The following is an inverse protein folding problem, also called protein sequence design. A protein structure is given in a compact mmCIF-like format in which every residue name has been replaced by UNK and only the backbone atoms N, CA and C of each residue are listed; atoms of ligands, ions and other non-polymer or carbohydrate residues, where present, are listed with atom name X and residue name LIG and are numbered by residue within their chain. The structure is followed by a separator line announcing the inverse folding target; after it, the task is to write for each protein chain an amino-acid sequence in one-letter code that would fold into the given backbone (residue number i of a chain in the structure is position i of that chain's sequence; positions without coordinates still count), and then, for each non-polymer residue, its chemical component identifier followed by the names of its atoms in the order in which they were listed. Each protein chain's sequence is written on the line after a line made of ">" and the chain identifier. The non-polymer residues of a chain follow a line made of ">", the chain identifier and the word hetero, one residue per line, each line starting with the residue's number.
data_IF_972971989434
#
_entry.id   IF_972971989434
#
_cell.length_a   1.000
_cell.length_b   1.000
_cell.length_c   1.000
_cell.angle_alpha   90.00
_cell.angle_beta   90.00
_cell.angle_gamma   90.00
#
_symmetry.space_group_name_H-M   'P 1'
#
loop_
_entity.id
_entity.type
_entity.pdbx_description
1 polymer ?
#
# COMPACT_ATOMS: atom_id res chain seq x y z
N UNK A 1 -3.00 17.34 6.65
CA UNK A 1 -4.40 17.04 6.66
C UNK A 1 -4.69 15.79 6.93
N UNK A 2 -5.23 15.30 8.38
CA UNK A 2 -6.00 13.50 7.66
C UNK A 2 -7.37 13.67 6.46
N UNK A 3 -6.89 12.81 5.35
CA UNK A 3 -8.64 12.80 4.88
C UNK A 3 -9.72 12.35 6.23
N UNK A 4 -10.79 13.40 5.93
CA UNK A 4 -11.84 12.84 6.80
C UNK A 4 -12.90 12.39 5.37
N UNK A 5 -13.27 11.23 5.46
CA UNK A 5 -13.96 10.70 4.27
C UNK A 5 -13.65 8.81 3.93
N UNK A 6 -14.70 8.95 3.01
CA UNK A 6 -14.17 7.88 2.25
C UNK A 6 -12.99 7.11 1.10
N UNK A 7 -11.90 6.33 1.52
CA UNK A 7 -10.90 6.01 0.61
C UNK A 7 -11.43 4.87 -0.16
N UNK A 8 -10.84 5.03 -1.70
CA UNK A 8 -10.73 3.69 -2.39
C UNK A 8 -9.39 3.19 -2.65
N UNK A 9 -8.71 1.71 -2.82
CA UNK A 9 -7.98 1.84 -3.34
C UNK A 9 -8.11 1.23 -5.26
N UNK A 10 -7.22 1.46 -6.37
CA UNK A 10 -7.02 1.70 -7.15
C UNK A 10 -5.90 0.55 -7.28
N UNK A 11 -6.14 -0.71 -7.79
CA UNK A 11 -4.86 -1.78 -7.95
C UNK A 11 -4.63 -1.58 -9.57
N UNK A 12 -5.07 -1.05 -10.37
CA UNK A 12 -5.17 -1.30 -11.95
C UNK A 12 -5.13 0.24 -12.25
N UNK A 13 -4.46 1.38 -12.62
CA UNK A 13 -4.27 2.86 -12.71
C UNK A 13 -4.75 3.14 -14.09
N UNK A 14 -4.35 1.94 -15.04
CA UNK A 14 -3.99 2.60 -16.42
C UNK A 14 -5.46 3.03 -17.15
N UNK A 15 -6.57 2.16 -16.68
CA UNK A 15 -8.05 2.55 -17.29
C UNK A 15 -8.13 4.10 -16.85
N UNK A 16 -7.40 4.62 -16.31
CA UNK A 16 -7.77 5.99 -15.81
C UNK A 16 -6.76 7.10 -16.52
N UNK A 17 -5.61 6.41 -17.01
CA UNK A 17 -4.60 7.34 -17.14
C UNK A 17 -5.14 8.47 -18.67
N UNK A 18 -5.72 7.88 -19.20
CA UNK A 18 -6.13 8.83 -20.27
C UNK A 18 -8.10 9.30 -20.05
N UNK A 19 -8.32 9.49 -18.74
CA UNK A 19 -10.02 9.86 -18.52
C UNK A 19 -9.65 9.98 -17.18
N UNK A 20 -8.68 10.57 -16.36
CA UNK A 20 -9.02 11.36 -15.08
C UNK A 20 -9.84 11.79 -14.46
N UNK A 21 -10.56 12.86 -15.61
CA UNK A 21 -12.04 13.24 -14.98
C UNK A 21 -13.20 12.25 -14.69
N UNK A 22 -13.26 11.46 -15.13
CA UNK A 22 -14.13 9.52 -14.79
C UNK A 22 -13.84 9.61 -13.63
N UNK A 23 -12.15 8.97 -13.16
CA UNK A 23 -12.32 8.68 -11.63
C UNK A 23 -12.60 9.85 -10.88
N UNK A 24 -12.24 11.12 -11.22
CA UNK A 24 -12.52 12.67 -10.09
C UNK A 24 -14.40 12.20 -10.05
N UNK A 25 -15.20 12.23 -11.40
CA UNK A 25 -16.42 11.87 -11.59
C UNK A 25 -17.01 10.65 -10.42
N UNK A 26 -16.36 9.77 -11.04
CA UNK A 26 -16.56 8.77 -9.96
C UNK A 26 -16.69 8.59 -8.19
N UNK A 27 -15.22 9.40 -7.88
CA UNK A 27 -14.36 9.42 -6.46
C UNK A 27 -16.24 10.53 -5.83
N UNK A 28 -16.41 11.19 -6.61
CA UNK A 28 -17.30 12.56 -5.69
C UNK A 28 -18.66 11.65 -5.81
N UNK A 29 -19.17 10.67 -6.62
CA UNK A 29 -20.50 10.08 -6.35
C UNK A 29 -20.66 9.14 -5.49
N UNK A 30 -19.16 8.65 -5.37
CA UNK A 30 -19.24 7.85 -4.39
C UNK A 30 -18.85 8.02 -2.93
N UNK A 31 -18.78 9.64 -3.07
CA UNK A 31 -18.55 10.46 -1.77
C UNK A 31 -16.52 9.75 -1.34
N UNK A 32 -16.27 9.72 -2.10
CA UNK A 32 -14.37 9.61 -2.27
C UNK A 32 -13.72 10.32 -1.87
N UNK A 33 -13.22 10.81 -1.14
CA UNK A 33 -12.57 11.95 -0.28
C UNK A 33 -10.59 11.05 -0.96
N UNK A 34 -10.13 10.27 -0.66
CA UNK A 34 -8.83 10.19 -0.72
C UNK A 34 -8.88 8.70 -1.91
N UNK A 35 -7.53 7.92 -2.46
CA UNK A 35 -7.33 7.45 -3.72
C UNK A 35 -6.25 6.48 -3.24
N UNK A 36 -5.72 5.35 -3.22
CA UNK A 36 -4.51 4.76 -3.35
C UNK A 36 -4.64 3.89 -4.32
N UNK A 37 -3.27 4.64 -5.55
CA UNK A 37 -3.36 4.06 -6.31
C UNK A 37 -1.56 2.98 -6.30
N UNK A 38 -1.83 1.86 -7.00
CA UNK A 38 -1.00 0.94 -7.51
C UNK A 38 -0.37 1.63 -8.91
N UNK A 39 1.18 2.19 -8.44
CA UNK A 39 1.41 3.43 -9.70
C UNK A 39 2.29 1.86 -10.50
N UNK A 40 1.47 1.79 -12.12
CA UNK A 40 2.38 0.95 -13.09
C UNK A 40 3.89 0.95 -13.11
N UNK A 41 4.32 -0.12 -12.20
CA UNK A 41 6.08 0.49 -12.04
C UNK A 41 6.46 -1.05 -12.83
N UNK A 42 7.06 -0.97 -14.14
CA UNK A 42 7.70 -1.61 -15.06
C UNK A 42 9.49 -1.22 -15.30
N UNK A 43 9.83 -2.32 -15.35
CA UNK A 43 11.41 -2.20 -15.68
C UNK A 43 12.40 -1.03 -14.92
N UNK A 44 11.85 -0.93 -13.71
CA UNK A 44 12.79 -0.32 -12.49
C UNK A 44 11.98 0.96 -13.00
N UNK A 45 11.04 1.80 -13.26
CA UNK A 45 10.46 3.24 -13.90
C UNK A 45 9.34 3.37 -13.76
N UNK A 46 8.33 4.46 -13.94
CA UNK A 46 6.71 4.17 -13.80
C UNK A 46 6.53 4.42 -15.37
N UNK A 47 5.83 3.37 -15.97
CA UNK A 47 5.10 3.45 -16.80
C UNK A 47 4.55 4.79 -17.22
N UNK A 48 4.20 5.60 -18.08
CA UNK A 48 3.48 6.37 -18.82
C UNK A 48 3.41 7.05 -17.86
N UNK A 49 5.08 7.90 -17.36
CA UNK A 49 5.24 8.94 -16.13
C UNK A 49 4.25 9.94 -16.68
N UNK A 50 4.34 11.08 -17.43
CA UNK A 50 3.54 12.01 -17.41
C UNK A 50 1.69 11.71 -17.88
N UNK A 51 1.28 11.06 -17.95
CA UNK A 51 0.15 10.41 -17.99
C UNK A 51 0.22 10.20 -16.28
N UNK A 52 1.14 9.29 -15.87
CA UNK A 52 0.39 9.45 -14.21
C UNK A 52 0.48 10.70 -13.52
N UNK A 53 1.90 11.60 -13.72
CA UNK A 53 1.61 12.73 -13.01
C UNK A 53 0.75 13.49 -13.48
N UNK A 54 0.10 13.84 -14.67
CA UNK A 54 -0.98 14.60 -14.95
C UNK A 54 -2.54 13.97 -14.22
N UNK A 55 -2.27 12.44 -14.36
CA UNK A 55 -3.80 11.67 -13.04
C UNK A 55 -3.77 11.88 -11.78
N UNK A 56 -2.41 12.04 -11.08
CA UNK A 56 -2.39 13.06 -9.63
C UNK A 56 -2.46 14.36 -9.44
N UNK A 57 -1.80 15.13 -10.25
CA UNK A 57 -1.83 16.64 -10.23
C UNK A 57 -3.91 16.99 -10.40
N UNK A 58 -4.23 16.14 -11.40
CA UNK A 58 -5.83 16.63 -11.34
C UNK A 58 -6.75 15.92 -10.54
N UNK A 59 -6.21 14.68 -10.00
CA UNK A 59 -6.92 14.17 -8.28
C UNK A 59 -6.72 15.23 -7.42
N UNK A 60 -5.57 15.84 -7.13
CA UNK A 60 -5.38 16.59 -6.11
C UNK A 60 -5.58 18.14 -6.11
N UNK A 61 -5.92 18.52 -7.58
CA UNK A 61 -6.71 19.61 -7.75
C UNK A 61 -7.91 19.71 -7.74
N UNK A 62 -8.79 18.54 -7.44
CA UNK A 62 -10.24 18.24 -7.22
C UNK A 62 -10.35 17.87 -5.58
N UNK A 63 -9.55 18.32 -5.15
CA UNK A 63 -9.56 18.29 -3.62
C UNK A 63 -9.39 16.20 -3.05
N UNK A 64 -8.80 15.05 -3.62
CA UNK A 64 -8.67 13.84 -3.81
C UNK A 64 -7.19 13.63 -2.81
N UNK A 65 -7.06 13.36 -1.81
CA UNK A 65 -6.17 12.70 -1.37
C UNK A 65 -5.45 11.67 -2.13
N UNK A 66 -4.53 11.91 -2.41
CA UNK A 66 -3.26 10.58 -3.41
C UNK A 66 -2.67 10.16 -2.79
N UNK A 67 -2.37 8.65 -2.54
CA UNK A 67 -1.57 8.09 -1.93
C UNK A 67 -0.95 6.99 -2.52
N UNK A 68 0.09 6.50 -2.55
CA UNK A 68 0.30 5.14 -3.49
C UNK A 68 0.07 3.84 -2.47
N UNK A 69 0.06 2.73 -3.22
CA UNK A 69 -0.58 1.22 -2.40
C UNK A 69 0.52 0.34 -3.02
N UNK A 70 0.82 -0.04 -2.17
CA UNK A 70 1.66 -2.05 -2.92
C UNK A 70 1.18 -2.78 -2.08
N UNK A 71 1.10 -3.95 -2.49
CA UNK A 71 0.72 -4.99 -1.53
C UNK A 71 1.24 -6.86 -2.78
N UNK A 72 2.05 -7.29 -1.86
CA UNK A 72 2.12 -8.78 -1.94
C UNK A 72 3.03 -9.67 -0.61
N UNK A 73 1.49 -10.94 -0.61
CA UNK A 73 2.01 -11.80 0.59
C UNK A 73 3.66 -12.04 0.54
N UNK A 74 4.14 -12.15 -0.72
CA UNK A 74 5.38 -12.11 -1.00
C UNK A 74 6.40 -11.15 0.01
N UNK A 75 6.09 -10.15 -0.01
CA UNK A 75 6.50 -9.11 0.41
C UNK A 75 7.41 -9.35 2.15
N UNK A 76 6.73 -10.39 2.55
CA UNK A 76 7.41 -11.23 4.05
C UNK A 76 8.00 -12.01 3.67
N UNK A 77 8.71 -12.60 2.41
CA UNK A 77 9.95 -12.88 1.95
C UNK A 77 11.20 -12.00 1.95
N UNK A 78 12.36 -12.95 1.89
CA UNK A 78 13.70 -11.78 1.53
C UNK A 78 13.73 -11.69 0.02
N UNK A 79 13.28 -11.99 -0.99
CA UNK A 79 13.67 -11.87 -2.09
C UNK A 79 12.27 -11.03 -2.43
N UNK A 80 11.02 -11.43 -2.17
CA UNK A 80 10.03 -10.18 -2.34
C UNK A 80 10.36 -8.86 -1.60
N UNK A 81 10.22 -8.87 -0.87
CA UNK A 81 11.07 -7.37 0.24
C UNK A 81 12.21 -6.79 -0.58
N UNK A 82 12.81 -7.85 -1.27
CA UNK A 82 14.47 -6.97 -2.21
C UNK A 82 13.70 -6.48 -3.07
N UNK A 83 12.16 -6.96 -3.93
CA UNK A 83 11.79 -6.55 -4.85
C UNK A 83 10.31 -5.05 -4.92
N UNK A 84 10.37 -5.12 -3.02
CA UNK A 84 9.11 -4.14 -2.91
C UNK A 84 10.06 -2.73 -2.48
N UNK A 85 11.45 -2.70 -1.78
CA UNK A 85 12.66 -1.99 -1.95
C UNK A 85 12.98 -1.32 -3.40
N UNK A 86 13.19 -1.43 -3.90
CA UNK A 86 13.00 -1.30 -5.40
C UNK A 86 11.64 -0.28 -5.81
N UNK A 87 10.96 -1.38 -5.89
CA UNK A 87 9.42 -0.45 -6.10
C UNK A 87 9.78 1.12 -5.19
N UNK A 88 9.98 1.01 -4.06
CA UNK A 88 9.95 2.02 -2.67
C UNK A 88 10.95 2.96 -3.10
N UNK A 89 11.68 2.63 -3.70
CA UNK A 89 12.56 3.81 -3.86
C UNK A 89 12.31 4.62 -5.82
N UNK A 90 11.90 3.33 -6.00
CA UNK A 90 11.12 4.22 -7.32
C UNK A 90 10.01 5.35 -7.19
N UNK A 91 8.93 5.15 -6.41
CA UNK A 91 8.36 5.88 -5.62
C UNK A 91 8.74 6.99 -4.64
N UNK A 92 9.96 6.89 -3.74
CA UNK A 92 10.42 8.19 -3.07
C UNK A 92 11.03 8.99 -4.07
N UNK A 93 11.61 8.69 -5.66
CA UNK A 93 12.45 9.11 -6.65
C UNK A 93 11.05 10.18 -6.99
N UNK A 94 9.92 9.56 -7.55
CA UNK A 94 8.88 10.67 -7.94
C UNK A 94 8.13 11.20 -7.05
N UNK A 95 7.93 11.35 -5.85
CA UNK A 95 7.70 12.11 -4.39
C UNK A 95 8.93 12.88 -4.33
N UNK A 96 10.06 13.19 -4.93
CA UNK A 96 10.92 14.17 -4.52
C UNK A 96 10.75 14.78 -5.84
N UNK A 97 10.47 14.08 -7.08
CA UNK A 97 10.43 14.98 -8.10
C UNK A 97 9.10 15.81 -8.17
N UNK A 98 8.22 15.95 -6.76
CA UNK A 98 7.48 16.99 -6.97
C UNK A 98 5.61 16.41 -7.09
N UNK A 99 5.80 14.76 -7.47
CA UNK A 99 4.83 14.08 -7.45
C UNK A 99 3.52 14.42 -5.72
N UNK A 100 2.71 14.69 -6.27
CA UNK A 100 1.43 15.10 -5.42
C UNK A 100 1.05 13.77 -4.44
N UNK A 101 2.30 13.05 -4.02
CA UNK A 101 1.55 11.60 -3.39
C UNK A 101 2.14 11.65 -1.67
N UNK A 102 0.83 11.71 -0.94
CA UNK A 102 0.93 11.91 0.72
C UNK A 102 1.88 10.72 1.27
N UNK A 103 0.99 10.12 1.28
CA UNK A 103 2.20 8.56 1.50
C UNK A 103 2.08 7.37 0.98
N UNK A 104 2.44 5.84 1.60
CA UNK A 104 2.54 4.97 0.68
C UNK A 104 2.21 4.35 1.84
N UNK A 105 0.98 3.21 1.51
CA UNK A 105 -0.06 1.86 1.96
C UNK A 105 1.17 0.54 1.66
N UNK A 106 0.94 0.26 2.50
CA UNK A 106 1.36 -1.83 2.30
C UNK A 106 0.40 -2.48 2.69
N UNK A 107 0.20 -3.32 2.17
CA UNK A 107 -0.99 -4.30 2.14
C UNK A 107 -0.14 -5.77 1.58
N UNK A 108 0.57 -6.30 2.44
CA UNK A 108 1.24 -6.91 2.92
C UNK A 108 0.45 -8.53 3.90
N UNK A 109 0.12 -9.26 3.12
CA UNK A 109 -0.78 -10.49 3.74
C UNK A 109 0.33 -11.94 4.04
N UNK A 110 1.13 -11.81 4.92
CA UNK A 110 1.87 -12.95 5.55
C UNK A 110 1.33 -14.49 5.26
N UNK A 111 0.22 -14.13 6.21
CA UNK A 111 -0.73 -15.52 5.73
C UNK A 111 -1.57 -16.46 5.09
N UNK A 112 -1.25 -15.60 4.01
CA UNK A 112 -1.36 -15.95 2.28
C UNK A 112 0.07 -16.82 1.60
N UNK A 113 0.92 -16.69 2.57
CA UNK A 113 2.12 -17.43 2.31
C UNK A 113 2.03 -19.11 2.15
N UNK A 114 3.18 -19.67 1.58
CA UNK A 114 3.11 -20.85 1.66
C UNK A 114 4.09 -21.27 2.62
N UNK A 115 3.77 -21.89 3.62
CA UNK A 115 4.29 -22.42 4.94
C UNK A 115 4.03 -21.85 6.21
N UNK A 116 3.32 -20.39 5.78
CA UNK A 116 2.37 -19.85 7.02
C UNK A 116 2.19 -20.48 8.03
N UNK A 117 1.06 -21.85 7.73
CA UNK A 117 0.30 -22.77 8.95
C UNK A 117 1.69 -23.84 9.31
N UNK A 118 2.74 -23.34 9.05
CA UNK A 118 3.78 -23.87 9.84
C UNK A 118 4.86 -23.43 10.78
N UNK A 119 5.11 -22.09 10.52
CA UNK A 119 5.71 -20.97 11.15
C UNK A 119 4.99 -19.79 11.25
N UNK A 120 3.68 -19.56 11.57
CA UNK A 120 3.15 -17.98 11.41
C UNK A 120 3.92 -16.80 12.32
N UNK A 121 5.01 -17.39 12.90
CA UNK A 121 5.85 -16.48 13.85
C UNK A 121 7.40 -15.88 13.07
N UNK A 122 7.45 -16.65 11.96
CA UNK A 122 7.98 -16.65 11.11
C UNK A 122 7.93 -15.35 10.39
N UNK A 123 6.92 -15.83 9.38
CA UNK A 123 5.94 -14.91 8.48
C UNK A 123 5.79 -13.47 8.97
N UNK A 124 5.22 -13.26 10.63
CA UNK A 124 4.94 -11.81 11.09
C UNK A 124 6.21 -11.49 11.18
N UNK A 125 7.71 -11.92 11.92
CA UNK A 125 8.97 -11.46 11.82
C UNK A 125 9.61 -10.75 10.74
N UNK A 126 9.17 -11.60 9.24
CA UNK A 126 9.72 -10.92 8.61
C UNK A 126 8.31 -9.80 7.84
N UNK A 127 7.50 -10.19 8.03
CA UNK A 127 6.40 -8.85 7.88
C UNK A 127 7.11 -7.30 8.50
N UNK A 128 7.40 -7.54 10.12
CA UNK A 128 8.03 -6.51 10.73
C UNK A 128 9.27 -5.68 10.56
N UNK A 129 9.99 -6.82 9.59
CA UNK A 129 11.36 -6.64 9.00
C UNK A 129 10.80 -5.55 7.70
N UNK A 130 10.15 -6.03 7.12
CA UNK A 130 10.00 -5.76 5.28
C UNK A 130 9.12 -3.81 5.71
N UNK A 131 8.19 -3.62 6.68
CA UNK A 131 7.49 -2.83 7.04
C UNK A 131 9.12 -1.60 7.34
N UNK A 132 9.80 -1.90 8.56
CA UNK A 132 10.70 -1.22 8.80
C UNK A 132 11.90 -0.93 7.65
N UNK A 133 12.21 -1.97 7.04
CA UNK A 133 13.25 -1.22 5.97
C UNK A 133 12.12 -0.59 4.94
N UNK A 134 11.28 -0.53 4.70
CA UNK A 134 10.26 0.28 3.79
C UNK A 134 10.06 1.54 4.11
N UNK A 135 9.84 1.76 5.62
CA UNK A 135 9.59 2.99 5.83
C UNK A 135 11.63 3.95 5.82
N UNK A 136 11.96 3.12 6.37
CA UNK A 136 13.64 3.43 6.31
C UNK A 136 13.85 3.94 5.11
N UNK A 137 13.72 3.01 3.91
CA UNK A 137 14.26 3.37 2.54
C UNK A 137 13.02 4.85 2.07
N UNK A 138 11.96 4.81 2.30
CA UNK A 138 10.97 6.24 1.80
C UNK A 138 11.34 7.52 2.79
N UNK A 139 12.38 7.21 3.98
CA UNK A 139 12.61 8.73 4.56
C UNK A 139 10.98 8.50 5.59
N UNK A 140 10.03 8.44 5.74
CA UNK A 140 8.88 8.36 6.16
C UNK A 140 8.24 6.87 6.90
N UNK A 141 7.27 7.30 8.12
CA UNK A 141 6.31 6.49 8.19
C UNK A 141 5.72 5.90 6.92
N UNK A 142 5.15 4.68 7.46
CA UNK A 142 3.95 4.06 6.23
C UNK A 142 2.60 3.59 7.07
N UNK A 143 1.74 3.51 5.80
CA UNK A 143 0.29 3.07 6.11
C UNK A 143 0.58 1.54 5.88
N UNK A 144 -0.29 0.65 6.58
CA UNK A 144 -0.29 -0.72 6.78
C UNK A 144 -1.08 -0.60 6.60
N UNK A 145 -1.89 -1.82 5.84
CA UNK A 145 -3.64 -3.07 5.54
C UNK A 145 -3.35 -4.01 6.29
N UNK A 146 -4.27 -4.19 7.43
CA UNK A 146 -3.78 -5.78 7.87
C UNK A 146 -5.20 -6.03 8.09
N UNK A 147 -4.94 -7.10 7.99
CA UNK A 147 -6.79 -8.24 8.30
C UNK A 147 -7.00 -7.79 10.15
N UNK A 148 -8.50 -7.73 10.39
CA UNK A 148 -9.03 -7.83 11.88
C UNK A 148 -8.16 -8.72 12.41
N UNK A 149 -7.92 -10.05 11.99
CA UNK A 149 -7.97 -11.50 12.76
C UNK A 149 -6.15 -10.84 12.94
N UNK A 150 -5.70 -10.02 12.79
CA UNK A 150 -3.78 -10.05 13.02
C UNK A 150 -3.93 -10.33 14.43
N UNK A 151 -4.99 -9.67 15.02
CA UNK A 151 -5.05 -9.78 16.99
C UNK A 151 -5.78 -10.72 17.17
N UNK A 152 -5.97 -11.82 16.83
CA UNK A 152 -6.27 -12.86 17.36
C UNK A 152 -5.04 -13.85 17.02
N UNK A 153 -4.00 -13.56 16.48
CA UNK A 153 -3.11 -14.53 16.35
C UNK A 153 -1.62 -13.28 17.30
N UNK A 154 -0.84 -14.18 18.24
CA UNK A 154 -0.22 -13.49 19.49
C UNK A 154 0.89 -13.21 18.83
N UNK A 155 1.47 -13.94 17.37
CA UNK A 155 2.62 -13.26 16.69
C UNK A 155 2.26 -11.86 16.03
N UNK A 156 1.30 -11.66 15.34
CA UNK A 156 0.67 -10.37 14.59
C UNK A 156 0.70 -9.58 15.59
N UNK A 157 -0.02 -9.44 16.73
CA UNK A 157 -0.03 -8.73 17.87
C UNK A 157 1.45 -8.18 18.37
N UNK A 158 2.26 -8.97 18.19
CA UNK A 158 3.69 -8.65 18.60
C UNK A 158 4.12 -8.33 17.10
N UNK A 159 4.22 -8.53 15.98
CA UNK A 159 4.90 -7.91 14.95
C UNK A 159 4.23 -6.40 14.88
N UNK A 160 2.84 -6.45 14.79
CA UNK A 160 2.41 -4.79 15.08
C UNK A 160 3.32 -3.49 15.82
N UNK A 161 3.24 -4.18 17.50
CA UNK A 161 3.54 -3.31 18.13
C UNK A 161 4.97 -3.29 18.02
N UNK A 162 6.12 -4.70 17.50
CA UNK A 162 7.19 -3.99 16.81
C UNK A 162 7.83 -2.98 15.84
N UNK A 163 6.74 -2.77 15.18
CA UNK A 163 6.26 -2.08 13.71
C UNK A 163 6.14 -0.65 14.36
N UNK A 164 5.18 -0.90 15.46
CA UNK A 164 4.90 0.70 15.48
C UNK A 164 5.55 1.89 15.07
N UNK A 165 6.99 2.00 15.42
CA UNK A 165 7.54 3.16 14.83
C UNK A 165 7.75 3.45 13.88
N UNK A 166 7.53 2.45 12.77
CA UNK A 166 7.38 2.74 11.61
C UNK A 166 6.01 3.29 10.25
N UNK A 167 5.17 2.82 11.31
CA UNK A 167 3.91 2.65 11.41
C UNK A 167 3.24 4.14 11.36
N UNK A 168 2.41 5.23 10.40
CA UNK A 168 1.50 6.28 10.14
C UNK A 168 0.21 6.14 10.88
N UNK A 169 -0.54 5.01 9.87
CA UNK A 169 -1.76 4.81 10.01
C UNK A 169 -1.97 3.13 9.67
N UNK A 170 -2.92 2.37 10.25
CA UNK A 170 -3.08 1.26 10.35
C UNK A 170 -4.89 1.30 9.40
N UNK A 171 -4.91 0.50 8.29
CA UNK A 171 -6.61 0.49 7.82
C UNK A 171 -6.60 -1.46 8.01
N UNK A 172 -7.45 -1.45 8.98
CA UNK A 172 -8.05 -2.93 9.03
C UNK A 172 -8.89 -3.62 8.34
N UNK A 173 -8.42 -4.23 7.35
CA UNK A 173 -9.51 -4.97 6.31
C UNK A 173 -10.57 -6.00 7.20
N UNK A 174 -11.77 -5.72 7.08
CA UNK A 174 -12.96 -6.03 8.00
C UNK A 174 -13.97 -7.25 7.21
N UNK A 175 -13.11 -7.51 5.37
CA UNK A 175 -13.92 -8.59 4.99
C UNK A 175 -13.53 -10.34 5.50
N UNK A 176 -14.22 -11.09 5.10
CA UNK A 176 -14.01 -12.32 5.66
C UNK A 176 -13.33 -13.28 4.74
N UNK A 177 -11.91 -13.33 4.71
CA UNK A 177 -11.42 -14.63 4.29
C UNK A 177 -11.36 -15.29 4.66
N UNK A 178 -12.38 -16.84 4.10
CA UNK A 178 -12.52 -18.12 4.60
C UNK A 178 -11.12 -18.44 4.60
N UNK A 179 -10.29 -19.22 5.63
CA UNK A 179 -9.36 -19.68 5.66
C UNK A 179 -9.27 -21.05 4.94
N UNK A 180 -10.38 -21.53 5.07
CA UNK A 180 -10.62 -23.12 3.99
C UNK A 180 -10.82 -22.63 2.95
N UNK A 181 -10.30 -21.04 2.27
CA UNK A 181 -10.11 -21.07 1.02
C UNK A 181 -9.29 -20.29 0.39
N UNK A 182 -8.36 -20.17 1.50
CA UNK A 182 -6.89 -19.61 0.82
C UNK A 182 -5.80 -20.95 0.91
N UNK A 183 -6.11 -21.85 0.05
CA UNK A 183 -5.09 -22.78 -0.33
C UNK A 183 -3.69 -22.77 -0.04
#
# INVERSE_FOLDING_TARGET
>A
MQAQGVGSWIWDLRPWLGQPEQLITRARQHGVGSLLLQLPIEGGEIADLAKVQRLIDVLAAAGIVVRAVEGDPEMASAEGRANALERARIIRRFRQAGAGLHSVQYDIEPYLMAGHKHDPAAAWREWTKTIGQLAACLGAKVSVAVPFRMLDDLFGEGALLKAAGSISDIVVMAYRTDMDQVE
#
